data_IF_499496960113
#
_entry.id   IF_499496960113
#
_cell.length_a   1.000
_cell.length_b   1.000
_cell.length_c   1.000
_cell.angle_alpha   90.00
_cell.angle_beta   90.00
_cell.angle_gamma   90.00
#
_symmetry.space_group_name_H-M   'P 1'
#
loop_
_entity.id
_entity.type
_entity.pdbx_description
1 polymer ?
#
# COMPACT_ATOMS: atom_id res chain seq x y z
N UNK A 1 -60.63 5.93 -16.22
CA UNK A 1 -60.73 4.37 -17.09
C UNK A 1 -59.47 4.97 -18.63
N UNK A 2 -58.85 3.88 -18.35
CA UNK A 2 -57.60 3.81 -19.47
C UNK A 2 -57.74 2.45 -19.83
N UNK A 3 -58.18 2.16 -20.92
CA UNK A 3 -57.80 0.58 -21.24
C UNK A 3 -56.50 0.22 -20.84
N UNK A 4 -56.42 -0.76 -19.79
CA UNK A 4 -55.25 -1.44 -19.49
C UNK A 4 -55.63 -3.04 -20.75
N UNK A 5 -54.71 -3.09 -21.65
CA UNK A 5 -54.84 -4.63 -22.17
C UNK A 5 -54.58 -5.73 -20.80
N UNK A 6 -55.27 -6.37 -20.92
CA UNK A 6 -55.31 -7.59 -19.46
C UNK A 6 -54.63 -8.62 -19.99
N UNK A 7 -53.17 -8.84 -19.06
CA UNK A 7 -52.34 -9.28 -19.53
C UNK A 7 -53.30 -10.84 -19.47
N UNK A 8 -53.43 -12.20 -20.40
CA UNK A 8 -54.07 -13.24 -20.11
C UNK A 8 -52.52 -14.56 -19.65
N UNK A 9 -52.33 -14.83 -18.64
CA UNK A 9 -51.59 -15.97 -18.08
C UNK A 9 -51.48 -16.84 -18.79
N UNK A 10 -50.38 -17.60 -19.71
CA UNK A 10 -50.85 -18.98 -19.63
C UNK A 10 -51.11 -19.63 -19.72
N UNK A 11 -52.60 -20.91 -19.90
CA UNK A 11 -53.44 -21.87 -19.54
C UNK A 11 -52.92 -22.65 -18.84
N UNK A 12 -51.16 -22.98 -19.45
CA UNK A 12 -50.74 -24.37 -19.00
C UNK A 12 -49.87 -23.92 -17.62
N UNK A 13 -48.94 -22.98 -18.12
CA UNK A 13 -48.50 -21.76 -16.34
C UNK A 13 -49.27 -22.43 -15.28
N UNK A 14 -50.35 -22.31 -15.31
CA UNK A 14 -51.74 -22.06 -14.38
C UNK A 14 -51.70 -23.77 -14.26
N UNK A 15 -52.48 -24.74 -14.80
CA UNK A 15 -52.93 -25.55 -14.53
C UNK A 15 -51.37 -26.42 -14.03
N UNK A 16 -50.15 -26.19 -14.52
CA UNK A 16 -48.97 -26.52 -13.66
C UNK A 16 -48.65 -25.92 -12.21
N UNK A 17 -48.69 -24.75 -12.12
CA UNK A 17 -48.95 -24.14 -10.87
C UNK A 17 -49.96 -24.85 -10.24
N UNK A 18 -51.30 -25.00 -10.18
CA UNK A 18 -52.13 -25.50 -9.47
C UNK A 18 -52.11 -27.33 -8.95
N UNK A 19 -51.56 -27.98 -10.30
CA UNK A 19 -51.07 -29.06 -9.92
C UNK A 19 -49.95 -29.59 -8.91
N UNK A 20 -48.98 -28.38 -8.57
CA UNK A 20 -47.86 -28.31 -7.64
C UNK A 20 -48.48 -27.74 -6.49
N UNK A 21 -49.16 -27.23 -6.49
CA UNK A 21 -49.86 -26.71 -4.89
C UNK A 21 -50.87 -27.94 -4.37
N UNK A 22 -51.91 -28.97 -5.00
CA UNK A 22 -52.89 -29.75 -4.89
C UNK A 22 -51.69 -31.34 -4.31
N UNK A 23 -50.59 -31.14 -4.72
CA UNK A 23 -49.69 -32.41 -4.99
C UNK A 23 -49.28 -32.15 -3.30
N UNK A 24 -49.77 -31.80 -1.98
CA UNK A 24 -49.22 -31.51 -0.82
C UNK A 24 -48.62 -32.39 -0.10
N UNK A 25 -47.97 -33.44 -0.36
CA UNK A 25 -46.65 -34.65 0.62
C UNK A 25 -45.89 -35.09 0.10
N UNK A 26 -45.55 -35.01 -1.13
CA UNK A 26 -44.44 -35.23 -2.42
C UNK A 26 -44.41 -34.80 -3.37
N UNK A 27 -43.39 -33.88 -3.04
CA UNK A 27 -43.20 -32.81 -4.34
C UNK A 27 -42.65 -33.68 -5.84
N UNK A 28 -43.46 -34.00 -6.60
CA UNK A 28 -42.96 -34.85 -7.83
C UNK A 28 -41.88 -34.01 -8.61
N UNK A 29 -40.95 -34.13 -8.82
CA UNK A 29 -39.51 -33.01 -9.65
C UNK A 29 -39.94 -33.53 -10.87
N UNK A 30 -40.93 -34.67 -10.99
CA UNK A 30 -41.04 -34.68 -13.10
C UNK A 30 -42.19 -33.87 -13.19
N UNK A 31 -42.96 -33.51 -12.82
CA UNK A 31 -44.25 -32.65 -13.20
C UNK A 31 -43.32 -31.33 -13.40
N UNK A 32 -42.39 -30.66 -12.96
CA UNK A 32 -41.81 -29.63 -13.25
C UNK A 32 -41.08 -29.68 -14.80
N UNK A 33 -41.07 -31.09 -14.82
CA UNK A 33 -40.09 -31.50 -16.10
C UNK A 33 -41.10 -30.71 -17.70
N UNK A 34 -42.55 -30.62 -17.25
CA UNK A 34 -43.64 -30.10 -18.47
C UNK A 34 -43.68 -28.97 -18.44
N UNK A 35 -42.67 -28.47 -17.86
CA UNK A 35 -42.55 -26.56 -18.05
C UNK A 35 -41.39 -26.51 -19.20
N UNK A 36 -40.55 -27.17 -19.48
CA UNK A 36 -39.17 -27.76 -20.77
C UNK A 36 -39.99 -28.06 -22.13
N UNK A 37 -41.46 -28.88 -21.75
CA UNK A 37 -42.37 -28.45 -22.97
C UNK A 37 -43.41 -27.28 -23.13
N UNK A 38 -43.29 -26.81 -22.29
CA UNK A 38 -43.74 -25.32 -22.46
C UNK A 38 -43.47 -24.52 -23.36
N UNK A 39 -41.75 -24.41 -22.55
CA UNK A 39 -40.72 -23.26 -23.13
C UNK A 39 -40.47 -23.67 -24.71
N UNK A 40 -40.02 -25.04 -24.60
CA UNK A 40 -39.76 -25.56 -26.07
C UNK A 40 -40.59 -25.63 -27.20
N UNK A 41 -42.09 -25.11 -26.88
CA UNK A 41 -43.27 -24.83 -27.60
C UNK A 41 -43.59 -23.41 -28.32
N UNK A 42 -42.62 -22.64 -27.36
CA UNK A 42 -42.37 -21.03 -27.99
C UNK A 42 -41.30 -20.97 -29.13
N UNK A 43 -41.82 -20.29 -29.66
CA UNK A 43 -40.25 -19.55 -30.82
C UNK A 43 -39.36 -18.97 -30.12
N UNK A 44 -38.45 -19.98 -30.05
CA UNK A 44 -36.47 -19.64 -29.47
C UNK A 44 -36.33 -18.07 -29.00
N UNK A 45 -37.11 -17.00 -29.74
CA UNK A 45 -36.87 -15.76 -29.81
C UNK A 45 -38.02 -14.30 -29.84
N UNK A 46 -38.77 -15.28 -29.42
CA UNK A 46 -40.09 -14.49 -29.10
C UNK A 46 -40.91 -13.74 -28.31
N UNK A 47 -41.36 -12.57 -28.16
CA UNK A 47 -41.73 -12.43 -26.42
C UNK A 47 -42.80 -13.07 -26.07
N UNK A 48 -43.37 -13.75 -27.01
CA UNK A 48 -43.74 -15.31 -26.49
C UNK A 48 -43.10 -15.47 -24.87
N UNK A 49 -41.68 -16.04 -25.50
CA UNK A 49 -41.26 -16.70 -24.33
C UNK A 49 -40.78 -16.33 -22.96
N UNK A 50 -40.86 -15.00 -23.44
CA UNK A 50 -40.51 -14.03 -22.37
C UNK A 50 -41.76 -13.94 -21.40
N UNK A 51 -42.91 -13.74 -22.23
CA UNK A 51 -44.13 -13.70 -21.05
C UNK A 51 -43.75 -14.65 -20.43
N UNK A 52 -43.37 -16.20 -20.82
CA UNK A 52 -43.48 -17.41 -20.41
C UNK A 52 -43.02 -17.85 -19.01
N UNK A 53 -41.76 -17.10 -19.43
CA UNK A 53 -40.71 -17.35 -18.19
C UNK A 53 -41.20 -15.79 -17.47
N UNK A 54 -41.43 -14.87 -17.19
CA UNK A 54 -42.58 -14.08 -16.81
C UNK A 54 -43.25 -14.08 -15.97
N UNK A 55 -44.56 -15.52 -16.33
CA UNK A 55 -45.31 -16.12 -15.78
C UNK A 55 -45.27 -17.15 -14.90
N UNK A 56 -43.89 -17.60 -15.68
CA UNK A 56 -43.43 -18.83 -14.39
C UNK A 56 -42.51 -18.44 -13.39
N UNK A 57 -42.32 -17.20 -13.19
CA UNK A 57 -41.61 -16.55 -12.08
C UNK A 57 -42.78 -16.01 -11.24
N UNK A 58 -43.69 -15.38 -11.52
CA UNK A 58 -44.59 -14.76 -10.98
C UNK A 58 -45.53 -16.00 -10.07
N UNK A 59 -45.73 -17.45 -11.08
CA UNK A 59 -46.74 -18.32 -10.38
C UNK A 59 -45.56 -19.23 -9.50
N UNK A 60 -44.45 -18.95 -9.02
CA UNK A 60 -43.57 -19.66 -8.12
C UNK A 60 -42.84 -20.55 -8.65
N UNK A 61 -42.39 -20.90 -9.40
CA UNK A 61 -41.82 -22.33 -10.56
C UNK A 61 -41.18 -22.51 -10.40
N UNK A 62 -39.79 -21.48 -10.58
CA UNK A 62 -38.68 -20.58 -10.97
C UNK A 62 -37.73 -21.48 -9.45
N UNK A 63 -38.41 -20.76 -8.09
CA UNK A 63 -38.38 -20.96 -6.73
C UNK A 63 -38.67 -22.09 -6.61
N UNK A 64 -39.54 -22.84 -6.91
CA UNK A 64 -40.05 -24.05 -6.72
C UNK A 64 -38.39 -25.17 -7.26
N UNK A 65 -38.47 -25.16 -8.71
CA UNK A 65 -37.46 -25.45 -9.06
C UNK A 65 -36.05 -25.42 -8.56
N UNK A 66 -35.80 -24.23 -7.69
CA UNK A 66 -34.40 -23.91 -7.20
C UNK A 66 -34.88 -25.03 -5.92
N UNK A 67 -35.93 -24.72 -5.07
CA UNK A 67 -35.86 -25.28 -3.40
C UNK A 67 -35.66 -27.51 -3.88
N UNK A 68 -36.49 -28.07 -4.95
CA UNK A 68 -36.65 -29.05 -5.05
C UNK A 68 -35.01 -29.27 -6.00
N UNK A 69 -34.10 -28.71 -6.61
CA UNK A 69 -32.58 -29.39 -6.58
C UNK A 69 -31.86 -29.57 -5.71
N UNK A 70 -32.15 -29.07 -4.33
CA UNK A 70 -31.80 -29.21 -3.05
C UNK A 70 -31.95 -30.96 -2.55
N UNK A 71 -32.99 -31.62 -3.18
CA UNK A 71 -33.39 -33.20 -2.85
C UNK A 71 -32.02 -34.04 -2.97
N UNK A 72 -31.84 -35.17 -2.22
CA UNK A 72 -30.90 -36.21 -2.71
C UNK A 72 -32.32 -37.24 -3.64
N UNK A 73 -31.55 -37.18 -5.08
CA UNK A 73 -32.41 -38.16 -5.86
C UNK A 73 -31.97 -39.51 -6.36
N UNK A 74 -31.30 -39.79 -4.89
CA UNK A 74 -31.73 -41.60 -4.92
C UNK A 74 -32.79 -42.44 -4.86
N UNK A 75 -33.53 -41.55 -4.33
CA UNK A 75 -34.83 -42.32 -3.77
C UNK A 75 -36.30 -41.79 -4.86
N UNK A 76 -35.89 -40.55 -5.55
CA UNK A 76 -36.90 -39.85 -6.52
C UNK A 76 -36.63 -40.39 -7.53
N UNK A 77 -37.96 -40.48 -8.03
CA UNK A 77 -38.86 -40.95 -9.97
C UNK A 77 -37.66 -40.56 -10.99
N UNK A 78 -37.19 -41.12 -11.53
CA UNK A 78 -36.22 -40.84 -12.89
C UNK A 78 -34.77 -40.41 -12.15
N UNK A 79 -34.34 -40.88 -10.59
CA UNK A 79 -33.00 -40.22 -10.11
C UNK A 79 -32.39 -39.29 -10.39
N UNK A 80 -31.42 -39.11 -10.63
CA UNK A 80 -30.21 -38.24 -11.22
C UNK A 80 -30.63 -37.55 -12.01
N UNK A 81 -30.98 -38.45 -13.03
CA UNK A 81 -31.28 -37.73 -14.70
C UNK A 81 -32.79 -36.48 -14.73
N UNK A 82 -33.51 -36.64 -13.73
CA UNK A 82 -34.51 -35.72 -13.41
C UNK A 82 -33.94 -34.15 -12.74
N UNK A 83 -32.76 -34.41 -11.68
CA UNK A 83 -32.53 -33.58 -11.44
C UNK A 83 -31.32 -32.95 -12.41
N UNK A 84 -30.52 -33.65 -13.26
CA UNK A 84 -30.03 -32.98 -14.51
C UNK A 84 -30.95 -32.08 -15.45
N UNK A 85 -32.36 -32.69 -15.46
CA UNK A 85 -32.98 -32.28 -16.24
C UNK A 85 -34.10 -30.68 -16.01
N UNK A 86 -33.76 -31.37 -14.67
CA UNK A 86 -34.38 -29.75 -13.42
C UNK A 86 -33.43 -28.53 -13.90
N UNK A 87 -32.16 -29.29 -13.70
CA UNK A 87 -31.22 -27.85 -14.00
C UNK A 87 -30.98 -27.04 -15.27
N UNK A 88 -31.36 -28.00 -16.72
CA UNK A 88 -31.24 -27.41 -17.63
C UNK A 88 -32.64 -26.60 -17.81
N UNK A 89 -33.68 -26.93 -17.00
CA UNK A 89 -35.09 -26.53 -17.47
C UNK A 89 -34.77 -24.88 -16.42
N UNK A 90 -34.28 -25.14 -15.20
CA UNK A 90 -34.14 -24.06 -14.50
C UNK A 90 -33.07 -22.68 -14.87
N UNK A 91 -32.31 -23.20 -15.90
CA UNK A 91 -31.10 -22.67 -16.35
C UNK A 91 -31.69 -21.55 -17.87
N UNK A 92 -32.58 -22.51 -18.58
CA UNK A 92 -33.45 -21.56 -19.65
C UNK A 92 -34.32 -20.95 -18.77
N UNK A 93 -34.96 -21.25 -17.94
CA UNK A 93 -36.09 -19.78 -17.38
C UNK A 93 -35.31 -19.10 -16.86
N UNK A 94 -34.20 -18.35 -16.38
CA UNK A 94 -33.19 -17.57 -15.77
C UNK A 94 -32.66 -16.84 -17.01
N UNK A 95 -32.12 -17.61 -17.63
CA UNK A 95 -31.11 -16.95 -18.92
C UNK A 95 -31.81 -16.08 -19.59
N UNK A 96 -32.23 -14.85 -19.94
CA UNK A 96 -33.19 -13.72 -20.24
C UNK A 96 -34.06 -13.46 -20.22
N UNK A 97 -34.63 -13.80 -18.65
CA UNK A 97 -35.69 -13.19 -17.70
C UNK A 97 -35.16 -12.24 -16.67
N UNK A 98 -35.55 -11.14 -17.30
CA UNK A 98 -35.68 -9.60 -16.87
C UNK A 98 -37.24 -9.39 -16.20
N UNK A 99 -37.53 -9.89 -14.70
CA UNK A 99 -38.62 -9.74 -14.07
C UNK A 99 -39.33 -8.47 -13.91
N UNK A 100 -40.75 -8.03 -14.14
CA UNK A 100 -40.99 -7.07 -14.20
C UNK A 100 -41.03 -6.91 -12.22
N UNK A 101 -41.70 -7.78 -11.65
CA UNK A 101 -42.22 -8.01 -10.31
C UNK A 101 -41.36 -8.46 -9.42
N UNK A 102 -40.41 -7.83 -8.18
CA UNK A 102 -39.59 -8.64 -7.14
C UNK A 102 -38.06 -9.13 -7.98
N UNK A 103 -37.91 -7.64 -8.73
CA UNK A 103 -36.51 -8.36 -9.44
C UNK A 103 -35.31 -8.74 -8.64
N UNK A 104 -35.41 -7.65 -7.66
CA UNK A 104 -34.54 -7.49 -6.58
C UNK A 104 -33.86 -9.01 -5.89
N UNK A 105 -34.79 -10.12 -5.52
CA UNK A 105 -35.35 -11.32 -5.31
C UNK A 105 -34.80 -12.14 -5.72
N UNK A 106 -34.87 -12.10 -7.05
CA UNK A 106 -34.21 -12.92 -8.27
C UNK A 106 -32.78 -12.53 -8.29
N UNK A 107 -32.17 -11.44 -8.47
CA UNK A 107 -31.10 -10.85 -8.35
C UNK A 107 -30.15 -11.84 -6.98
N UNK A 108 -30.30 -10.83 -6.42
CA UNK A 108 -30.12 -10.91 -4.89
C UNK A 108 -30.06 -12.37 -4.34
N UNK A 109 -31.24 -13.30 -4.75
CA UNK A 109 -31.04 -14.54 -3.93
C UNK A 109 -31.27 -15.78 -4.68
N UNK A 110 -32.42 -15.62 -5.92
CA UNK A 110 -32.75 -16.92 -6.58
C UNK A 110 -31.56 -16.93 -7.57
N UNK A 111 -31.38 -16.37 -8.38
CA UNK A 111 -29.93 -16.73 -9.34
C UNK A 111 -29.02 -17.09 -8.63
N UNK A 112 -28.25 -16.52 -7.59
CA UNK A 112 -27.28 -17.11 -6.86
C UNK A 112 -27.38 -18.56 -6.08
N UNK A 113 -28.77 -18.58 -5.61
CA UNK A 113 -29.38 -19.81 -4.89
C UNK A 113 -29.30 -20.96 -6.31
N UNK A 114 -29.64 -20.73 -7.29
CA UNK A 114 -29.73 -21.66 -8.35
C UNK A 114 -28.47 -21.99 -9.08
N UNK A 115 -27.73 -21.30 -9.30
CA UNK A 115 -26.01 -21.61 -9.35
C UNK A 115 -24.97 -22.26 -8.11
N UNK A 116 -25.76 -22.33 -6.77
CA UNK A 116 -25.04 -22.89 -5.98
C UNK A 116 -25.45 -24.08 -5.68
N UNK A 117 -27.09 -24.32 -5.96
CA UNK A 117 -27.60 -25.72 -5.61
C UNK A 117 -26.80 -26.77 -7.48
N UNK A 118 -27.03 -25.88 -8.02
CA UNK A 118 -26.62 -26.72 -9.31
C UNK A 118 -24.92 -27.26 -8.79
N UNK A 119 -23.93 -26.27 -8.40
CA UNK A 119 -22.38 -26.65 -7.78
C UNK A 119 -22.53 -27.83 -6.97
N UNK A 120 -23.75 -28.07 -6.04
CA UNK A 120 -23.70 -28.63 -5.19
C UNK A 120 -24.32 -29.99 -5.58
N UNK A 121 -25.38 -30.12 -6.78
CA UNK A 121 -25.61 -31.09 -7.28
C UNK A 121 -24.79 -31.65 -7.83
N UNK A 122 -24.21 -31.02 -8.90
CA UNK A 122 -22.56 -31.21 -9.41
C UNK A 122 -21.46 -32.28 -8.61
N UNK A 123 -21.39 -31.67 -7.28
CA UNK A 123 -20.98 -32.57 -7.05
C UNK A 123 -20.81 -33.99 -6.18
N UNK A 124 -21.93 -33.82 -5.81
CA UNK A 124 -23.06 -35.14 -5.49
C UNK A 124 -22.95 -36.04 -6.83
N UNK A 125 -23.11 -35.62 -7.91
CA UNK A 125 -23.09 -36.60 -9.15
C UNK A 125 -21.67 -36.95 -9.25
N UNK A 126 -20.75 -35.92 -9.37
CA UNK A 126 -19.74 -36.44 -9.32
C UNK A 126 -19.50 -37.52 -8.32
N UNK A 127 -18.85 -37.10 -6.64
CA UNK A 127 -18.65 -38.02 -5.98
C UNK A 127 -19.23 -39.85 -5.88
N UNK A 128 -20.49 -39.78 -7.10
CA UNK A 128 -21.33 -40.85 -7.18
C UNK A 128 -20.65 -41.67 -8.16
N UNK A 129 -20.05 -41.34 -9.52
CA UNK A 129 -19.74 -41.92 -10.51
C UNK A 129 -18.51 -42.51 -10.25
N UNK A 130 -17.59 -41.27 -9.75
CA UNK A 130 -15.80 -41.90 -9.26
C UNK A 130 -16.11 -43.01 -8.50
N UNK A 131 -17.32 -42.85 -7.29
CA UNK A 131 -17.37 -44.52 -6.14
C UNK A 131 -17.91 -45.60 -7.20
N UNK A 132 -18.62 -45.50 -8.51
CA UNK A 132 -19.70 -46.72 -8.99
C UNK A 132 -18.68 -47.66 -9.78
N UNK A 133 -18.83 -48.75 -9.83
CA UNK A 133 -18.37 -50.06 -9.73
C UNK A 133 -18.66 -50.46 -10.93
N UNK A 134 -19.94 -49.98 -12.00
CA UNK A 134 -20.40 -50.71 -12.79
C UNK A 134 -20.38 -49.17 -14.38
N UNK A 135 -19.95 -50.19 -15.11
CA UNK A 135 -19.47 -48.85 -16.26
C UNK A 135 -20.59 -48.00 -16.92
N UNK A 136 -22.23 -48.94 -16.69
CA UNK A 136 -22.95 -48.26 -17.40
C UNK A 136 -23.83 -47.68 -16.62
N UNK A 137 -23.85 -47.48 -15.00
CA UNK A 137 -24.36 -46.63 -14.33
C UNK A 137 -22.99 -45.27 -14.13
N UNK A 138 -21.99 -45.48 -14.13
CA UNK A 138 -21.03 -44.50 -14.01
C UNK A 138 -21.14 -43.61 -15.72
N UNK A 139 -21.64 -44.24 -16.89
CA UNK A 139 -21.69 -43.41 -18.15
C UNK A 139 -23.37 -42.68 -18.05
N UNK A 140 -24.13 -43.16 -17.01
CA UNK A 140 -25.46 -42.68 -17.16
C UNK A 140 -25.36 -41.13 -16.09
N UNK A 141 -24.58 -41.30 -14.91
CA UNK A 141 -24.45 -40.06 -14.05
C UNK A 141 -23.39 -39.34 -14.43
N UNK A 142 -22.40 -39.70 -15.67
CA UNK A 142 -21.63 -38.86 -16.38
C UNK A 142 -22.24 -37.96 -17.25
N UNK A 143 -23.49 -38.45 -17.89
CA UNK A 143 -23.88 -37.78 -19.08
C UNK A 143 -24.86 -36.73 -18.25
N UNK A 144 -25.42 -36.63 -16.80
CA UNK A 144 -25.93 -36.11 -15.96
C UNK A 144 -25.54 -35.06 -15.29
N UNK A 145 -24.03 -35.36 -15.21
CA UNK A 145 -23.04 -34.34 -14.85
C UNK A 145 -22.88 -33.15 -15.81
N UNK A 146 -22.51 -33.73 -16.81
CA UNK A 146 -22.25 -32.64 -17.63
C UNK A 146 -23.35 -32.01 -18.02
N UNK A 147 -24.70 -32.39 -17.86
CA UNK A 147 -25.97 -31.58 -18.73
C UNK A 147 -25.75 -30.84 -17.16
N UNK A 148 -25.90 -31.01 -15.91
CA UNK A 148 -25.61 -30.01 -15.06
C UNK A 148 -24.67 -28.93 -14.77
N UNK A 149 -23.70 -29.67 -15.92
CA UNK A 149 -22.44 -28.66 -16.00
C UNK A 149 -22.68 -27.67 -17.07
N UNK A 150 -23.10 -27.82 -18.13
CA UNK A 150 -23.65 -27.15 -19.14
C UNK A 150 -24.72 -26.54 -19.04
N UNK A 151 -26.03 -26.53 -17.99
CA UNK A 151 -26.95 -25.64 -17.63
C UNK A 151 -26.27 -24.67 -16.82
N UNK A 152 -25.17 -25.16 -15.88
CA UNK A 152 -24.11 -23.93 -14.97
C UNK A 152 -24.10 -23.11 -16.07
N UNK A 153 -23.33 -23.55 -16.96
CA UNK A 153 -21.99 -22.67 -17.85
C UNK A 153 -23.49 -21.59 -18.94
N UNK A 154 -24.66 -22.00 -19.33
CA UNK A 154 -25.27 -21.34 -20.28
C UNK A 154 -25.65 -19.90 -18.93
N UNK A 155 -26.00 -20.54 -17.79
CA UNK A 155 -27.04 -19.89 -16.66
C UNK A 155 -25.75 -18.58 -16.28
N UNK A 156 -24.26 -19.12 -16.13
CA UNK A 156 -23.33 -18.11 -16.12
C UNK A 156 -23.13 -17.40 -17.00
N UNK A 157 -23.03 -17.63 -18.24
CA UNK A 157 -22.64 -17.18 -19.40
C UNK A 157 -24.17 -16.03 -19.40
N UNK A 158 -24.94 -15.97 -19.17
CA UNK A 158 -26.48 -15.14 -19.33
C UNK A 158 -26.38 -14.30 -18.12
N UNK A 159 -25.68 -14.48 -16.95
CA UNK A 159 -25.91 -13.66 -15.28
C UNK A 159 -24.36 -13.41 -15.28
N UNK A 160 -23.66 -12.66 -16.01
CA UNK A 160 -21.92 -12.31 -15.14
C UNK A 160 -21.63 -12.17 -13.98
N UNK A 161 -22.86 -11.43 -13.66
CA UNK A 161 -23.02 -11.43 -11.64
C UNK A 161 -22.63 -12.84 -11.31
N UNK A 162 -23.03 -13.55 -11.16
CA UNK A 162 -22.75 -15.05 -10.81
C UNK A 162 -21.11 -15.91 -11.42
N UNK A 163 -20.44 -15.11 -11.78
CA UNK A 163 -19.02 -15.30 -11.69
C UNK A 163 -18.38 -15.35 -10.52
N UNK A 164 -18.15 -14.36 -10.06
CA UNK A 164 -17.68 -13.87 -8.63
C UNK A 164 -17.77 -15.15 -8.10
N UNK A 165 -19.45 -15.01 -8.12
CA UNK A 165 -20.09 -16.01 -6.83
C UNK A 165 -19.65 -17.23 -7.20
N UNK A 166 -19.60 -17.89 -7.89
CA UNK A 166 -19.21 -19.52 -8.41
C UNK A 166 -17.68 -19.51 -8.63
N UNK A 167 -16.67 -18.28 -8.61
CA UNK A 167 -15.24 -18.91 -8.17
C UNK A 167 -15.06 -18.53 -6.59
N UNK A 168 -15.76 -17.96 -5.84
CA UNK A 168 -15.59 -18.28 -4.39
C UNK A 168 -16.17 -19.72 -3.85
N UNK A 169 -16.79 -19.94 -4.56
CA UNK A 169 -17.33 -21.14 -3.67
C UNK A 169 -16.03 -22.19 -3.45
N UNK A 170 -15.96 -22.99 -2.38
CA UNK A 170 -15.31 -24.04 -2.10
C UNK A 170 -15.78 -25.02 -3.04
N UNK A 171 -16.97 -25.49 -3.48
CA UNK A 171 -17.23 -26.75 -4.12
C UNK A 171 -17.12 -26.64 -5.71
N UNK A 172 -16.88 -25.67 -6.17
CA UNK A 172 -16.02 -24.95 -7.31
C UNK A 172 -14.66 -26.05 -7.64
N UNK A 173 -13.80 -25.29 -6.94
CA UNK A 173 -12.34 -26.01 -6.68
C UNK A 173 -12.50 -27.71 -6.27
N UNK A 174 -13.43 -28.12 -5.17
CA UNK A 174 -13.23 -29.42 -5.33
C UNK A 174 -14.05 -29.94 -6.16
N UNK A 175 -15.03 -29.58 -7.21
CA UNK A 175 -15.34 -29.91 -8.59
C UNK A 175 -14.19 -29.86 -9.57
N UNK A 176 -12.85 -29.18 -9.73
CA UNK A 176 -12.10 -28.83 -10.72
C UNK A 176 -10.86 -29.78 -9.46
N UNK A 177 -10.68 -30.30 -8.69
CA UNK A 177 -9.76 -31.11 -8.04
C UNK A 177 -10.33 -32.94 -8.35
N UNK A 178 -9.97 -33.35 -9.83
CA UNK A 178 -9.94 -34.68 -10.09
C UNK A 178 -9.62 -35.05 -11.41
N UNK A 179 -9.14 -36.21 -11.21
CA UNK A 179 -7.89 -37.10 -11.78
C UNK A 179 -9.21 -37.72 -13.26
N UNK A 180 -10.29 -37.29 -13.00
CA UNK A 180 -10.96 -37.75 -14.24
C UNK A 180 -11.48 -36.90 -15.25
N UNK A 181 -10.55 -37.60 -16.46
CA UNK A 181 -10.65 -36.33 -17.84
C UNK A 181 -11.96 -35.61 -17.99
N UNK A 182 -13.12 -36.51 -17.61
CA UNK A 182 -14.23 -36.48 -18.46
C UNK A 182 -15.22 -34.57 -17.40
N UNK A 183 -14.63 -35.08 -16.01
CA UNK A 183 -15.07 -34.25 -15.33
C UNK A 183 -14.80 -33.24 -15.51
N UNK A 184 -13.22 -33.34 -14.89
CA UNK A 184 -11.91 -32.21 -15.71
C UNK A 184 -12.35 -31.29 -16.37
N UNK A 185 -12.67 -31.80 -17.20
CA UNK A 185 -13.13 -30.72 -18.73
C UNK A 185 -14.25 -30.21 -18.74
N UNK A 186 -15.22 -30.80 -18.13
CA UNK A 186 -16.78 -30.26 -18.08
C UNK A 186 -16.30 -28.90 -16.65
N UNK A 187 -15.75 -29.11 -15.83
CA UNK A 187 -15.47 -27.83 -14.65
C UNK A 187 -14.90 -27.19 -15.63
N UNK A 188 -13.42 -27.00 -16.29
CA UNK A 188 -12.56 -26.30 -17.09
C UNK A 188 -13.79 -25.02 -18.11
N UNK A 189 -14.56 -26.26 -18.60
CA UNK A 189 -15.38 -25.74 -19.58
C UNK A 189 -16.19 -24.26 -18.90
N UNK A 190 -17.04 -25.09 -17.78
CA UNK A 190 -17.59 -23.72 -16.83
C UNK A 190 -15.93 -22.66 -16.50
N UNK A 191 -15.33 -22.91 -16.09
CA UNK A 191 -13.93 -21.74 -16.17
C UNK A 191 -13.67 -20.79 -16.88
N UNK A 192 -14.01 -21.82 -18.27
CA UNK A 192 -13.47 -20.59 -19.68
C UNK A 192 -14.84 -19.89 -19.59
N UNK A 193 -15.97 -20.68 -19.49
CA UNK A 193 -17.51 -20.00 -19.52
C UNK A 193 -17.38 -18.36 -18.78
N UNK A 194 -17.07 -18.80 -17.64
CA UNK A 194 -16.94 -17.88 -16.69
C UNK A 194 -16.02 -16.96 -17.24
N UNK A 195 -14.75 -17.06 -17.59
CA UNK A 195 -13.56 -15.82 -18.15
C UNK A 195 -14.00 -15.29 -19.46
N UNK A 196 -14.92 -16.04 -19.86
CA UNK A 196 -15.20 -15.18 -21.69
C UNK A 196 -16.23 -14.12 -21.25
N UNK A 197 -17.41 -14.75 -20.30
CA UNK A 197 -18.55 -13.69 -19.97
C UNK A 197 -17.83 -12.58 -19.49
N UNK A 198 -17.24 -12.90 -18.31
CA UNK A 198 -16.51 -11.55 -17.55
C UNK A 198 -15.23 -11.88 -17.03
N UNK A 199 -14.04 -11.40 -17.89
CA UNK A 199 -13.04 -11.51 -17.80
C UNK A 199 -12.37 -10.63 -16.76
N UNK A 200 -13.00 -9.65 -16.23
CA UNK A 200 -12.53 -8.68 -15.15
C UNK A 200 -12.83 -8.85 -13.68
N UNK A 201 -13.59 -10.18 -13.64
CA UNK A 201 -13.88 -10.96 -12.69
C UNK A 201 -12.64 -11.66 -11.61
N UNK A 202 -11.46 -11.69 -12.33
CA UNK A 202 -10.20 -12.12 -11.56
C UNK A 202 -9.55 -10.88 -11.16
N UNK A 203 -9.95 -9.59 -11.24
CA UNK A 203 -9.71 -8.69 -10.46
C UNK A 203 -10.34 -8.28 -9.09
N UNK A 204 -11.79 -8.95 -9.09
CA UNK A 204 -12.68 -8.36 -7.78
C UNK A 204 -11.86 -9.56 -6.88
N UNK A 205 -11.49 -10.80 -7.30
CA UNK A 205 -11.46 -12.13 -6.66
C UNK A 205 -10.22 -12.06 -5.84
N UNK A 206 -9.94 -12.02 -4.41
CA UNK A 206 -8.78 -12.07 -3.63
C UNK A 206 -7.45 -13.24 -4.14
N UNK A 207 -6.11 -12.89 -4.29
CA UNK A 207 -5.59 -13.86 -4.72
C UNK A 207 -5.34 -14.91 -3.97
N UNK A 208 -5.46 -14.80 -2.77
CA UNK A 208 -5.98 -16.45 -1.68
C UNK A 208 -7.49 -17.25 -2.42
N UNK A 209 -7.74 -17.13 -3.20
CA UNK A 209 -8.76 -17.59 -4.08
C UNK A 209 -8.33 -18.38 -5.38
N UNK A 210 -7.18 -17.33 -6.20
CA UNK A 210 -7.01 -17.93 -7.22
C UNK A 210 -6.18 -18.60 -7.42
N UNK A 211 -5.20 -18.49 -6.37
CA UNK A 211 -3.89 -19.64 -6.26
C UNK A 211 -4.43 -21.13 -6.22
N UNK A 212 -5.18 -21.50 -5.30
CA UNK A 212 -5.47 -22.89 -5.17
C UNK A 212 -6.55 -23.37 -6.75
N UNK A 213 -6.91 -22.20 -7.57
CA UNK A 213 -7.27 -22.66 -8.70
C UNK A 213 -6.37 -22.79 -9.51
N UNK A 214 -5.10 -21.92 -9.78
CA UNK A 214 -3.85 -21.65 -10.56
C UNK A 214 -3.47 -22.69 -10.16
N UNK A 215 -3.25 -23.34 -9.35
CA UNK A 215 -1.79 -24.43 -8.23
C UNK A 215 -2.87 -26.02 -8.97
N UNK A 216 -4.03 -26.27 -8.85
CA UNK A 216 -4.70 -27.47 -9.65
C UNK A 216 -4.80 -27.72 -11.40
N UNK A 217 -4.87 -26.30 -12.06
CA UNK A 217 -5.04 -26.20 -13.47
C UNK A 217 -3.17 -26.62 -13.54
N UNK A 218 -2.39 -26.11 -12.99
CA UNK A 218 -0.57 -26.51 -13.42
C UNK A 218 -0.05 -27.64 -12.81
N UNK A 219 -1.03 -28.10 -11.68
CA UNK A 219 -0.83 -29.62 -11.21
C UNK A 219 -1.52 -30.35 -12.26
N UNK A 220 -3.04 -30.42 -13.10
CA UNK A 220 -3.15 -31.06 -14.24
C UNK A 220 -2.35 -31.34 -15.48
N UNK A 221 -1.27 -29.91 -15.69
CA UNK A 221 -0.70 -29.71 -16.73
C UNK A 221 0.51 -30.22 -16.48
N UNK A 222 0.68 -31.22 -15.09
CA UNK A 222 2.24 -31.12 -15.48
C UNK A 222 1.90 -32.84 -14.72
N UNK A 223 0.97 -33.33 -14.59
CA UNK A 223 0.64 -34.37 -14.16
C UNK A 223 -0.31 -35.39 -15.51
N UNK A 224 -0.43 -34.97 -15.92
CA UNK A 224 -1.55 -35.83 -17.11
C UNK A 224 -0.97 -35.62 -18.24
N UNK A 225 -1.16 -37.10 -18.64
CA UNK A 225 -0.82 -37.12 -20.43
C UNK A 225 -1.71 -37.08 -21.55
N UNK A 226 -3.20 -36.80 -20.93
CA UNK A 226 -3.89 -36.72 -22.18
C UNK A 226 -4.17 -35.52 -22.37
N UNK A 227 -4.07 -35.14 -23.84
CA UNK A 227 -4.14 -34.45 -24.79
C UNK A 227 -5.68 -33.46 -24.44
N UNK A 228 -6.51 -33.93 -24.04
CA UNK A 228 -7.87 -33.28 -23.86
C UNK A 228 -7.89 -32.14 -22.84
N UNK A 229 -7.23 -33.42 -21.48
CA UNK A 229 -7.30 -32.69 -20.06
C UNK A 229 -6.36 -31.30 -20.64
N UNK A 230 -5.08 -31.40 -20.83
CA UNK A 230 -3.69 -30.42 -21.41
C UNK A 230 -4.58 -29.65 -21.86
N UNK A 231 -5.29 -29.45 -22.86
CA UNK A 231 -5.91 -28.65 -24.35
C UNK A 231 -6.92 -27.75 -23.10
N UNK A 232 -6.97 -27.88 -22.16
CA UNK A 232 -8.59 -27.70 -21.49
C UNK A 232 -7.49 -26.51 -20.39
N UNK A 233 -6.89 -27.22 -19.75
CA UNK A 233 -5.96 -26.69 -19.05
C UNK A 233 -5.29 -25.47 -19.54
N UNK A 234 -4.88 -25.52 -20.64
CA UNK A 234 -3.96 -24.55 -21.22
C UNK A 234 -4.48 -23.47 -21.60
N UNK A 235 -6.27 -24.02 -21.95
CA UNK A 235 -6.66 -22.63 -22.49
C UNK A 235 -7.61 -22.14 -21.53
N UNK A 236 -7.85 -22.57 -20.26
CA UNK A 236 -8.11 -21.75 -18.76
C UNK A 236 -7.27 -21.13 -18.55
N UNK A 237 -5.73 -21.74 -18.32
CA UNK A 237 -4.81 -20.63 -18.10
C UNK A 237 -4.57 -19.24 -19.04
N UNK A 238 -4.45 -19.94 -19.99
CA UNK A 238 -4.69 -18.74 -21.16
C UNK A 238 -5.69 -17.75 -21.04
N UNK A 239 -7.21 -17.89 -20.66
CA UNK A 239 -8.04 -16.82 -20.60
C UNK A 239 -7.78 -16.27 -19.06
N UNK A 240 -7.01 -16.91 -18.11
CA UNK A 240 -7.05 -16.09 -16.55
C UNK A 240 -5.66 -15.10 -16.95
N UNK A 241 -4.56 -15.78 -17.95
CA UNK A 241 -3.74 -14.47 -18.36
C UNK A 241 -3.71 -13.58 -19.12
N UNK A 242 -4.49 -14.30 -20.43
CA UNK A 242 -5.44 -13.19 -21.10
C UNK A 242 -5.57 -11.94 -21.01
N UNK A 243 -4.96 -10.78 -20.95
CA UNK A 243 -5.33 -9.00 -21.06
C UNK A 243 -5.22 -9.24 -19.14
N UNK A 244 -4.90 -10.04 -18.28
CA UNK A 244 -4.74 -9.90 -17.17
C UNK A 244 -3.14 -9.81 -16.48
N UNK A 245 -2.34 -8.19 -16.15
CA UNK A 245 -1.32 -8.07 -15.76
C UNK A 245 -1.25 -8.52 -14.39
N UNK A 246 -1.87 -8.97 -13.64
CA UNK A 246 -1.47 -8.93 -12.52
C UNK A 246 -1.55 -10.66 -12.32
N UNK A 247 -2.31 -11.74 -13.04
CA UNK A 247 -2.41 -12.88 -13.40
C UNK A 247 -1.12 -13.47 -13.94
N UNK A 248 -0.49 -12.75 -14.40
CA UNK A 248 0.13 -13.23 -15.78
C UNK A 248 2.00 -12.91 -14.47
N UNK A 249 1.87 -11.85 -13.50
CA UNK A 249 3.07 -11.62 -12.56
C UNK A 249 3.12 -12.41 -11.45
N UNK A 250 1.95 -13.18 -10.94
CA UNK A 250 1.60 -14.04 -10.10
C UNK A 250 1.95 -15.64 -10.31
N UNK A 251 2.05 -16.15 -11.61
CA UNK A 251 2.62 -16.88 -12.57
C UNK A 251 3.20 -17.02 -12.68
N UNK A 252 4.88 -16.01 -12.93
CA UNK A 252 5.59 -15.91 -13.01
C UNK A 252 6.91 -15.91 -12.26
N UNK A 253 6.10 -15.80 -11.45
CA UNK A 253 6.59 -15.60 -9.41
C UNK A 253 6.56 -17.07 -9.13
N UNK A 254 5.74 -17.33 -9.21
CA UNK A 254 4.97 -18.58 -8.40
C UNK A 254 5.87 -20.17 -9.00
N UNK A 255 5.73 -20.29 -10.63
CA UNK A 255 5.51 -21.16 -11.12
C UNK A 255 6.92 -20.93 -12.37
N UNK A 256 8.15 -20.62 -11.86
CA UNK A 256 9.64 -20.49 -12.83
C UNK A 256 9.65 -21.80 -13.47
N UNK A 257 8.96 -22.80 -13.15
CA UNK A 257 9.24 -23.75 -14.58
C UNK A 257 8.53 -23.96 -15.39
N UNK A 258 7.24 -23.24 -15.45
CA UNK A 258 5.85 -23.35 -16.16
C UNK A 258 5.92 -24.15 -17.62
N UNK A 259 6.90 -22.73 -17.91
CA UNK A 259 6.95 -22.58 -19.62
C UNK A 259 8.39 -23.45 -20.06
N UNK A 260 9.12 -23.83 -19.27
CA UNK A 260 9.86 -25.46 -19.86
C UNK A 260 9.16 -26.96 -19.75
N UNK A 261 8.01 -27.03 -18.74
CA UNK A 261 7.17 -27.94 -18.80
C UNK A 261 6.04 -27.69 -19.97
N UNK A 262 5.68 -26.35 -20.20
CA UNK A 262 5.08 -26.44 -21.31
C UNK A 262 5.45 -26.52 -22.47
N UNK A 263 6.61 -25.82 -23.20
CA UNK A 263 7.06 -26.71 -24.48
C UNK A 263 7.89 -28.12 -24.48
N UNK A 264 8.15 -28.80 -23.31
CA UNK A 264 8.77 -29.53 -23.57
C UNK A 264 7.39 -30.86 -23.87
N UNK A 265 6.75 -30.55 -23.06
CA UNK A 265 5.14 -31.55 -22.82
C UNK A 265 4.53 -31.55 -24.20
N UNK A 266 3.60 -30.61 -24.21
CA UNK A 266 2.48 -30.23 -24.75
C UNK A 266 3.03 -29.63 -26.23
N UNK A 267 4.00 -29.74 -26.74
CA UNK A 267 4.69 -29.00 -28.29
C UNK A 267 4.27 -30.35 -29.24
N UNK A 268 3.67 -30.41 -30.16
CA UNK A 268 3.26 -31.75 -31.10
C UNK A 268 1.78 -32.45 -30.86
N UNK A 269 0.62 -31.75 -29.46
CA UNK A 269 0.08 -32.60 -28.94
C UNK A 269 -0.95 -32.05 -29.61
N UNK A 270 -1.21 -31.73 -30.67
CA UNK A 270 -2.63 -31.12 -31.30
C UNK A 270 -3.43 -29.64 -30.79
N UNK A 271 -2.77 -28.91 -29.77
CA UNK A 271 -3.52 -27.77 -29.57
C UNK A 271 -2.56 -26.32 -29.62
N UNK A 272 -1.36 -26.50 -30.42
CA UNK A 272 -0.46 -25.49 -30.74
C UNK A 272 -0.47 -24.14 -30.29
N UNK A 273 -1.45 -23.49 -30.99
CA UNK A 273 -2.85 -22.23 -31.31
C UNK A 273 -2.53 -21.78 -29.96
N UNK A 274 -3.56 -22.81 -28.52
CA UNK A 274 -3.85 -21.88 -27.77
C UNK A 274 -2.00 -22.18 -26.70
N UNK A 275 -1.51 -23.04 -26.80
CA UNK A 275 -0.09 -23.27 -26.34
C UNK A 275 0.99 -22.23 -26.44
N UNK A 276 1.11 -21.87 -27.86
CA UNK A 276 2.00 -20.52 -28.21
C UNK A 276 1.33 -19.03 -27.68
N UNK A 277 -0.01 -18.88 -27.55
CA UNK A 277 -0.09 -17.79 -27.45
C UNK A 277 0.31 -17.83 -25.72
N UNK A 278 0.23 -18.84 -24.89
CA UNK A 278 0.03 -18.71 -23.82
C UNK A 278 1.50 -18.90 -23.48
N UNK A 279 2.39 -19.45 -24.23
CA UNK A 279 4.01 -18.93 -24.39
C UNK A 279 3.89 -17.65 -24.31
N UNK A 280 3.85 -17.05 -25.80
CA UNK A 280 4.17 -15.35 -25.84
C UNK A 280 3.81 -14.39 -24.47
N UNK A 281 2.66 -14.80 -23.95
CA UNK A 281 2.28 -13.68 -22.98
C UNK A 281 2.96 -14.03 -22.29
N UNK A 282 3.52 -15.10 -21.59
CA UNK A 282 4.31 -15.89 -20.50
C UNK A 282 5.84 -15.22 -20.28
N UNK A 283 6.47 -15.43 -21.77
CA UNK A 283 7.55 -15.00 -22.09
C UNK A 283 7.83 -13.64 -22.40
N UNK A 284 6.93 -12.38 -22.76
CA UNK A 284 6.72 -11.02 -22.58
C UNK A 284 7.18 -10.69 -21.27
N UNK A 285 6.10 -11.08 -20.23
CA UNK A 285 6.15 -10.85 -18.95
C UNK A 285 7.80 -10.84 -18.74
N UNK A 286 8.16 -12.16 -18.58
CA UNK A 286 9.66 -12.21 -17.76
C UNK A 286 10.59 -11.33 -18.35
N UNK A 287 10.56 -10.95 -19.57
CA UNK A 287 11.68 -9.98 -20.40
C UNK A 287 11.44 -8.60 -19.97
N UNK A 288 9.93 -8.05 -19.48
CA UNK A 288 9.49 -7.27 -18.72
C UNK A 288 10.43 -7.17 -17.33
N UNK A 289 9.83 -8.19 -16.75
CA UNK A 289 10.43 -8.42 -14.86
C UNK A 289 11.49 -8.48 -15.05
N UNK A 290 12.79 -9.33 -15.96
CA UNK A 290 13.79 -9.67 -15.32
C UNK A 290 14.68 -7.88 -16.03
N UNK A 291 14.33 -6.87 -17.03
CA UNK A 291 14.42 -5.96 -17.39
C UNK A 291 14.01 -5.00 -16.17
N UNK A 292 13.38 -4.85 -15.61
CA UNK A 292 12.97 -4.31 -13.99
C UNK A 292 13.72 -4.55 -13.26
N UNK A 293 14.18 -5.65 -13.08
CA UNK A 293 14.89 -5.87 -11.93
C UNK A 293 16.46 -5.61 -12.00
N UNK A 294 16.99 -5.50 -13.32
CA UNK A 294 18.51 -5.31 -14.06
C UNK A 294 18.41 -3.61 -13.74
N UNK A 295 17.49 -2.85 -14.16
CA UNK A 295 17.15 -1.16 -14.20
C UNK A 295 17.02 -1.07 -12.56
N UNK A 296 16.37 -1.81 -11.50
CA UNK A 296 16.57 -1.68 -10.16
C UNK A 296 18.03 -1.83 -9.50
N UNK A 297 18.83 -2.45 -9.95
CA UNK A 297 20.21 -3.61 -9.62
C UNK A 297 20.91 -2.21 -9.80
N UNK A 298 21.03 -1.71 -11.32
CA UNK A 298 21.73 -0.48 -11.70
C UNK A 298 21.49 0.69 -10.93
N UNK A 299 20.26 1.09 -10.35
CA UNK A 299 19.67 1.62 -9.62
C UNK A 299 20.47 2.09 -8.07
N UNK A 300 20.44 0.71 -7.72
CA UNK A 300 20.85 0.78 -6.84
C UNK A 300 22.37 0.90 -6.38
N UNK A 301 23.07 0.54 -7.56
CA UNK A 301 24.69 0.45 -7.33
C UNK A 301 25.09 2.02 -8.26
N UNK A 302 24.55 2.87 -8.36
CA UNK A 302 24.52 4.11 -8.67
C UNK A 302 24.13 5.23 -7.45
N UNK A 303 23.23 4.43 -6.64
CA UNK A 303 22.89 4.75 -5.25
C UNK A 303 23.86 4.62 -4.32
N UNK A 304 24.44 3.46 -4.38
CA UNK A 304 25.61 3.00 -3.19
C UNK A 304 26.98 4.21 -4.01
N UNK A 305 27.19 4.33 -5.13
CA UNK A 305 28.50 4.96 -5.54
C UNK A 305 28.65 6.60 -5.00
N UNK A 306 27.23 7.20 -5.12
CA UNK A 306 27.01 8.57 -5.07
C UNK A 306 26.50 8.70 -3.47
N UNK A 307 26.13 7.98 -2.57
CA UNK A 307 26.58 7.72 -1.06
C UNK A 307 27.60 7.74 -0.81
N UNK A 308 28.45 6.64 -1.16
CA UNK A 308 29.74 6.55 -1.04
C UNK A 308 31.09 7.80 -1.29
N UNK A 309 30.53 8.34 -2.80
CA UNK A 309 31.10 9.48 -3.22
C UNK A 309 31.06 10.58 -2.33
N UNK A 310 29.86 10.36 -1.59
CA UNK A 310 29.13 11.93 -1.16
C UNK A 310 29.87 11.98 0.88
N UNK A 311 30.39 10.70 1.08
CA UNK A 311 30.85 10.29 2.32
C UNK A 311 32.17 10.84 2.11
N UNK A 312 33.03 10.30 1.37
CA UNK A 312 34.08 10.44 0.91
C UNK A 312 34.84 11.97 1.00
N UNK A 313 33.87 12.86 0.21
CA UNK A 313 34.10 14.16 -0.35
C UNK A 313 33.60 14.75 1.04
N UNK A 314 33.33 14.35 1.85
CA UNK A 314 32.93 15.15 3.21
C UNK A 314 34.66 14.91 4.03
N UNK A 315 34.76 13.61 4.14
CA UNK A 315 35.38 13.07 4.68
C UNK A 315 37.08 13.68 4.39
N UNK A 316 37.29 13.82 3.06
CA UNK A 316 38.41 14.86 2.75
C UNK A 316 38.74 16.11 3.59
N UNK A 317 37.50 16.98 3.51
CA UNK A 317 37.31 18.01 4.19
C UNK A 317 37.58 18.15 5.27
N UNK A 318 37.59 16.57 6.34
CA UNK A 318 37.57 17.12 7.94
C UNK A 318 39.16 17.25 8.40
N UNK A 319 39.75 16.35 8.04
CA UNK A 319 41.28 16.95 8.22
C UNK A 319 41.61 17.99 8.59
N UNK A 320 41.32 18.83 7.37
CA UNK A 320 41.59 20.52 7.11
C UNK A 320 40.99 21.66 8.91
N UNK A 321 39.62 20.81 8.37
CA UNK A 321 38.72 21.55 9.55
C UNK A 321 39.53 21.69 11.02
N UNK A 322 39.89 19.76 11.46
CA UNK A 322 40.10 19.65 12.48
C UNK A 322 41.42 20.55 12.83
N UNK A 323 42.38 20.18 11.63
CA UNK A 323 43.90 21.06 12.20
C UNK A 323 43.97 22.49 12.26
N UNK A 324 42.52 23.02 11.75
CA UNK A 324 42.42 24.35 11.61
C UNK A 324 41.70 25.08 13.24
N UNK A 325 40.93 23.68 13.69
CA UNK A 325 40.65 24.02 15.27
C UNK A 325 41.29 23.60 16.15
N UNK A 326 42.59 22.61 15.89
CA UNK A 326 43.24 22.70 16.70
C UNK A 326 44.61 23.65 16.56
N UNK A 327 44.84 24.05 15.65
CA UNK A 327 45.82 25.20 15.75
C UNK A 327 45.16 26.41 16.15
N UNK A 328 43.89 26.89 16.29
CA UNK A 328 43.09 27.63 16.83
C UNK A 328 42.91 27.82 18.71
N UNK A 329 42.94 26.42 18.89
CA UNK A 329 42.69 26.50 19.91
C UNK A 329 44.16 26.17 20.96
N UNK A 330 45.39 25.89 20.22
CA UNK A 330 46.99 25.88 20.48
C UNK A 330 46.99 27.22 20.72
N UNK A 331 47.02 28.05 20.36
CA UNK A 331 47.28 29.43 19.85
C UNK A 331 46.49 30.61 20.78
N UNK A 332 45.15 29.63 21.06
CA UNK A 332 44.61 30.72 22.87
C UNK A 332 44.71 30.66 24.04
N UNK A 333 45.56 29.39 24.14
CA UNK A 333 45.67 28.20 24.69
C UNK A 333 47.56 29.23 25.15
N UNK A 334 48.13 29.54 24.67
CA UNK A 334 49.18 29.67 24.66
C UNK A 334 49.27 31.38 24.85
N UNK A 335 48.49 32.46 24.54
CA UNK A 335 48.10 33.36 24.24
C UNK A 335 47.42 33.59 25.70
N UNK A 336 46.71 33.01 26.27
CA UNK A 336 46.21 32.75 27.55
C UNK A 336 47.38 32.74 28.44
N UNK A 337 48.03 31.85 28.38
CA UNK A 337 49.23 31.03 29.17
C UNK A 337 50.29 32.62 29.47
N UNK A 338 50.53 33.31 28.07
CA UNK A 338 51.58 34.69 27.51
C UNK A 338 50.95 35.83 28.72
N UNK A 339 49.63 35.70 29.01
CA UNK A 339 48.81 36.92 29.19
C UNK A 339 48.85 36.34 30.98
N UNK A 340 49.13 35.72 31.37
CA UNK A 340 49.12 34.85 33.33
C UNK A 340 50.33 35.29 33.12
N UNK A 341 51.43 35.18 32.44
CA UNK A 341 52.54 35.40 33.06
C UNK A 341 53.05 36.75 32.97
N UNK A 342 52.53 37.35 31.77
CA UNK A 342 52.78 38.75 31.98
C UNK A 342 52.44 39.98 32.86
N UNK A 343 50.58 38.94 33.81
CA UNK A 343 50.07 39.58 34.92
C UNK A 343 51.10 39.17 36.23
N UNK A 344 51.75 38.17 35.95
CA UNK A 344 52.71 37.65 37.57
C UNK A 344 53.72 38.79 37.13
N UNK A 345 54.89 38.75 36.48
CA UNK A 345 55.73 39.41 36.38
C UNK A 345 55.38 40.98 36.64
N UNK A 346 54.34 41.84 35.95
CA UNK A 346 53.94 43.15 36.29
C UNK A 346 53.48 43.11 37.91
N UNK A 347 53.16 41.76 38.66
CA UNK A 347 52.40 41.50 40.32
C UNK A 347 54.06 41.68 40.71
N UNK A 348 54.99 40.88 40.75
CA UNK A 348 55.55 40.53 41.01
C UNK A 348 57.24 41.49 40.93
N UNK A 349 56.81 42.62 39.61
CA UNK A 349 58.01 44.20 40.02
C UNK A 349 56.88 44.96 40.60
N UNK A 350 55.42 45.05 40.52
CA UNK A 350 54.96 45.85 41.72
C UNK A 350 55.29 45.88 43.10
N UNK A 351 55.68 44.47 43.28
CA UNK A 351 56.28 44.35 44.79
C UNK A 351 57.14 44.16 45.08
N UNK A 352 58.02 43.90 44.31
CA UNK A 352 59.62 44.50 44.40
C UNK A 352 59.66 46.36 44.19
N UNK A 353 58.67 46.61 43.58
CA UNK A 353 58.99 48.46 43.55
C UNK A 353 58.73 48.79 44.99
N UNK A 354 57.15 48.40 45.38
CA UNK A 354 57.33 48.62 46.67
C UNK A 354 58.17 48.44 47.89
N UNK A 355 58.54 47.23 47.99
CA UNK A 355 59.89 46.88 48.89
C UNK A 355 60.74 47.93 48.75
N UNK A 356 61.10 48.01 47.64
CA UNK A 356 62.45 48.73 47.40
C UNK A 356 62.31 50.52 47.79
N UNK A 357 60.88 50.74 47.50
CA UNK A 357 60.63 52.46 48.29
C UNK A 357 60.70 52.36 49.62
N UNK A 358 60.15 51.09 50.26
CA UNK A 358 60.04 51.11 51.77
C UNK A 358 61.14 51.33 52.37
N UNK A 359 62.13 50.44 51.91
CA UNK A 359 63.51 50.01 52.08
C UNK A 359 64.01 51.79 52.05
N UNK A 360 64.45 52.04 51.03
CA UNK A 360 64.94 53.40 50.82
C UNK A 360 64.24 54.26 51.95
N UNK A 361 63.20 54.50 51.99
CA UNK A 361 62.21 55.71 52.89
C UNK A 361 62.90 55.18 54.50
N UNK A 362 63.30 53.51 54.75
CA UNK A 362 63.93 53.20 56.11
C UNK A 362 64.99 53.76 56.32
N UNK A 363 65.91 53.28 55.20
CA UNK A 363 67.08 53.85 55.26
C UNK A 363 67.68 55.94 55.23
N UNK A 364 66.58 56.40 54.50
CA UNK A 364 66.42 57.83 54.90
C UNK A 364 66.26 58.20 56.34
N UNK A 365 65.35 57.62 56.13
CA UNK A 365 65.05 57.60 58.11
C UNK A 365 66.10 57.49 59.07
N UNK A 366 66.48 56.10 59.13
CA UNK A 366 67.81 55.87 59.74
C UNK A 366 68.64 56.98 59.86
N UNK A 367 69.34 57.45 58.54
CA UNK A 367 70.08 58.55 58.37
C UNK A 367 69.69 59.80 59.04
N UNK A 368 68.58 60.28 58.73
CA UNK A 368 67.87 61.10 59.87
C UNK A 368 68.22 60.93 61.26
N UNK A 369 67.87 59.96 62.30
CA UNK A 369 67.86 59.95 63.09
C UNK A 369 69.12 59.86 63.56
N UNK A 370 70.45 59.32 62.83
CA UNK A 370 71.59 59.52 63.20
C UNK A 370 72.24 60.94 63.16
N UNK A 371 71.56 61.92 62.39
CA UNK A 371 71.83 63.40 62.12
C UNK A 371 71.19 64.23 63.40
N UNK A 372 70.16 63.56 63.91
CA UNK A 372 69.28 63.82 65.19
C UNK A 372 70.32 63.86 66.36
N UNK A 373 70.55 62.63 66.56
CA UNK A 373 71.38 62.47 67.37
C UNK A 373 72.57 62.92 67.52
N UNK A 374 73.04 63.95 66.73
CA UNK A 374 74.79 64.44 66.63
C UNK A 374 74.20 66.20 66.80
N UNK A 375 72.98 66.59 66.64
CA UNK A 375 72.70 67.68 66.22
C UNK A 375 71.99 68.86 67.45
N UNK A 376 72.47 69.91 67.71
CA UNK A 376 72.47 70.52 68.90
C UNK A 376 70.74 70.84 68.95
N UNK A 377 70.01 71.23 69.87
CA UNK A 377 68.60 71.54 69.73
C UNK A 377 68.26 72.82 68.93
N UNK A 378 69.32 74.03 68.99
CA UNK A 378 68.76 75.10 68.46
C UNK A 378 68.86 75.29 67.14
N UNK A 379 70.27 74.26 66.49
CA UNK A 379 70.21 74.35 65.09
C UNK A 379 68.69 73.29 64.28
N UNK A 380 68.32 72.38 65.42
CA UNK A 380 67.34 71.85 64.98
C UNK A 380 66.01 72.50 64.42
N UNK A 381 65.76 73.55 65.62
CA UNK A 381 65.07 74.61 65.07
C UNK A 381 64.71 74.93 64.19
N UNK A 382 65.88 75.44 63.74
CA UNK A 382 65.83 76.80 62.76
C UNK A 382 65.66 75.46 61.28
N UNK A 383 66.13 74.48 61.35
CA UNK A 383 66.11 73.59 59.98
C UNK A 383 64.87 73.38 60.25
N UNK A 384 64.16 72.97 60.74
CA UNK A 384 61.94 72.83 61.57
C UNK A 384 61.41 74.06 60.44
N UNK A 385 62.21 75.10 61.30
CA UNK A 385 61.40 76.51 60.44
C UNK A 385 61.34 76.28 59.18
N UNK A 386 62.71 76.51 59.04
CA UNK A 386 62.88 76.48 57.43
C UNK A 386 62.19 75.36 56.45
N UNK A 387 62.08 73.90 57.01
CA UNK A 387 61.73 73.11 56.23
C UNK A 387 59.93 72.78 56.22
N UNK A 388 59.54 73.67 57.02
CA UNK A 388 58.34 74.05 57.18
C UNK A 388 57.54 75.43 56.25
N UNK A 389 58.62 76.08 56.43
CA UNK A 389 58.59 77.32 55.46
C UNK A 389 58.44 76.70 53.87
N UNK A 390 59.27 76.19 53.50
CA UNK A 390 59.50 75.65 52.45
C UNK A 390 58.27 74.89 51.73
N UNK A 391 57.94 73.90 53.03
CA UNK A 391 56.27 73.29 52.56
C UNK A 391 55.61 74.14 52.42
N UNK A 392 55.05 74.94 53.23
CA UNK A 392 53.74 75.72 53.18
C UNK A 392 54.14 76.63 51.70
N UNK A 393 55.58 77.14 50.95
CA UNK A 393 55.56 77.31 49.45
C UNK A 393 55.35 76.47 48.88
N UNK A 394 55.39 75.18 49.07
CA UNK A 394 55.05 74.46 47.82
C UNK A 394 53.48 74.10 47.85
N UNK A 395 52.95 73.78 49.01
CA UNK A 395 51.36 73.75 49.08
C UNK A 395 50.70 74.93 48.42
N UNK A 396 51.35 76.25 49.07
CA UNK A 396 50.88 77.27 48.40
C UNK A 396 50.66 77.21 47.08
N UNK A 397 51.74 77.35 46.13
CA UNK A 397 51.84 77.29 45.28
C UNK A 397 51.27 76.32 44.72
N UNK A 398 51.14 74.79 44.55
CA UNK A 398 50.18 73.99 44.09
C UNK A 398 48.82 74.48 43.99
N UNK A 399 48.36 74.78 45.32
CA UNK A 399 46.81 75.24 45.31
C UNK A 399 46.77 76.48 44.48
N UNK A 400 47.86 77.65 44.49
CA UNK A 400 47.25 78.56 43.23
C UNK A 400 47.01 78.27 42.24
N UNK A 401 48.15 77.24 41.40
CA UNK A 401 48.19 76.82 40.51
C UNK A 401 47.11 75.92 40.42
N UNK A 402 46.64 74.80 41.13
CA UNK A 402 44.64 74.61 41.14
C UNK A 402 43.70 75.49 40.87
N UNK A 403 43.65 76.82 41.58
CA UNK A 403 42.78 77.58 41.67
C UNK A 403 42.94 77.73 40.13
N UNK A 404 43.88 78.45 40.01
CA UNK A 404 44.09 79.23 38.58
C UNK A 404 43.36 78.25 37.10
N UNK A 405 43.95 76.95 37.22
CA UNK A 405 43.51 76.02 36.27
C UNK A 405 42.00 75.76 36.31
N UNK A 406 41.10 75.63 37.40
CA UNK A 406 39.85 75.93 37.85
C UNK A 406 39.45 76.84 37.39
N UNK A 407 39.59 78.38 37.40
CA UNK A 407 38.86 79.23 37.19
C UNK A 407 39.25 79.37 35.97
N UNK A 408 39.75 78.92 35.22
CA UNK A 408 40.56 79.12 33.70
C UNK A 408 39.35 78.02 32.81
N UNK A 409 39.33 76.65 33.76
CA UNK A 409 38.21 75.88 32.66
C UNK A 409 36.98 76.13 33.12
N UNK A 410 36.46 76.96 33.88
CA UNK A 410 34.97 77.81 34.27
C UNK A 410 34.91 79.26 33.46
N UNK A 411 35.72 79.92 33.10
CA UNK A 411 36.08 80.63 31.83
C UNK A 411 35.51 80.36 31.10
N UNK A 412 36.60 79.03 30.35
CA UNK A 412 36.56 78.53 29.04
C UNK A 412 35.00 77.37 28.76
N UNK A 413 34.45 77.55 29.80
CA UNK A 413 33.13 76.55 29.60
C UNK A 413 32.43 78.01 29.65
N UNK A 414 32.18 78.82 30.15
CA UNK A 414 31.09 80.37 29.54
C UNK A 414 31.34 80.51 28.18
N UNK A 415 32.74 80.73 28.23
CA UNK A 415 32.89 81.23 26.68
C UNK A 415 32.42 80.35 25.32
N UNK A 416 32.67 79.20 26.19
CA UNK A 416 32.34 78.40 24.76
C UNK A 416 30.13 78.11 24.94
N UNK A 417 29.80 78.15 26.13
CA UNK A 417 28.25 78.33 26.25
C UNK A 417 27.67 79.69 25.23
N UNK A 418 28.63 80.94 25.71
CA UNK A 418 28.17 82.29 24.90
C UNK A 418 28.58 81.78 23.24
N UNK A 419 29.62 81.73 23.24
CA UNK A 419 29.55 81.38 21.82
C UNK A 419 28.33 80.59 20.64
N UNK A 420 28.03 79.11 21.66
CA UNK A 420 27.03 78.43 21.40
C UNK A 420 25.44 79.23 21.33
N UNK A 421 25.65 79.89 22.17
CA UNK A 421 24.04 81.01 22.10
C UNK A 421 24.33 81.93 20.78
N UNK A 422 25.01 82.94 20.90
CA UNK A 422 24.89 83.87 20.04
C UNK A 422 25.06 82.98 18.52
N UNK A 423 25.34 81.44 18.17
CA UNK A 423 25.47 81.00 16.97
C UNK A 423 24.04 80.38 16.40
N UNK A 424 23.10 80.08 17.95
CA UNK A 424 21.89 79.91 17.95
C UNK A 424 20.90 81.14 17.57
N UNK A 425 21.00 82.50 18.53
CA UNK A 425 20.77 83.28 18.00
C UNK A 425 20.83 83.99 16.84
N UNK A 426 21.42 84.02 16.05
CA UNK A 426 21.83 84.52 14.80
C UNK A 426 21.03 83.31 13.48
N UNK A 427 21.38 82.02 13.67
CA UNK A 427 20.22 81.24 13.32
C UNK A 427 18.55 81.40 13.15
N UNK A 428 18.16 81.56 14.46
CA UNK A 428 16.87 81.75 14.35
C UNK A 428 16.76 83.47 13.95
N UNK A 429 18.07 84.36 14.05
CA UNK A 429 17.56 85.95 13.31
C UNK A 429 18.00 85.77 11.60
N UNK A 430 18.14 84.74 11.22
CA UNK A 430 18.19 84.41 9.77
C UNK A 430 17.07 83.49 8.70
N UNK A 431 16.44 83.16 10.05
CA UNK A 431 14.92 82.08 9.45
C UNK A 431 13.70 82.95 9.81
#
# INVERSE_FOLDING_TARGET
>A
MSAGAGHTVDRRILELASKLTESSNNSDPLLLLNLRGILDSASSRGEELQRLKEDSYSYGLIQYCVLVLKQDYSQVEGGWGTAAALADVLSKCCVGLDPKIDADVFYSKLLPSAALNMLVLGRWIQARYVRSVKDEESAELLRCFRKVMDALCWLVSGHVQLAELVLRQEHFLQLLMTDDVESSTAVMSLLQAILRANSAVLHQIPEETLHPILDELIYKLSATSNPVTGRSATQSLLLMVENNPQIVRMVGTRYKGLRSLLSKKWTGKGFGRELSRLLDVLYSSSYQQEEMQRLHRAACIIQALWRGFRIRKRMRKLPGAVTSLQRSFRAKRHEESKQQQRLREEEDLRECLKLRRLRAMREFREKQLALLEIVHAGQMDKHIRDTQETAALMVQRHWRGYRDRKSFMLQKQALRQYKAAVTIQRAVSMS
#
